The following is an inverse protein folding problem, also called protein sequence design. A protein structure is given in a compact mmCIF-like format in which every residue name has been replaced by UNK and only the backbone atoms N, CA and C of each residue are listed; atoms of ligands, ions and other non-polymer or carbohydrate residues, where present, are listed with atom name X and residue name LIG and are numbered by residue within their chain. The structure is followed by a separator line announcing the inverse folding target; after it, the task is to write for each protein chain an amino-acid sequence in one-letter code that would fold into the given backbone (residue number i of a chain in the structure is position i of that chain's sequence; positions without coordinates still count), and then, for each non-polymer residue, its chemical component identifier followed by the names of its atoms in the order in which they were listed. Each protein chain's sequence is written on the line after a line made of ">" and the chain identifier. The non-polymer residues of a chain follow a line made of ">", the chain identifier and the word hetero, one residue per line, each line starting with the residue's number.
data_IF_739830967518
#
_entry.id   IF_739830967518
#
_cell.length_a   1.000
_cell.length_b   1.000
_cell.length_c   1.000
_cell.angle_alpha   90.00
_cell.angle_beta   90.00
_cell.angle_gamma   90.00
#
_symmetry.space_group_name_H-M   'P 1'
#
loop_
_entity.id
_entity.type
_entity.pdbx_description
1 polymer ?
#
# COMPACT_ATOMS: atom_id res chain seq x y z
N UNK A 1 -31.03 72.36 -29.32
CA UNK A 1 -30.44 72.82 -28.08
C UNK A 1 -30.82 71.70 -26.68
N UNK A 2 -30.38 70.55 -26.27
CA UNK A 2 -30.10 70.39 -25.25
C UNK A 2 -31.41 70.19 -24.23
N UNK A 3 -31.80 69.54 -23.47
CA UNK A 3 -30.97 68.36 -22.80
C UNK A 3 -32.30 67.25 -21.88
N UNK A 4 -31.72 65.63 -22.15
CA UNK A 4 -32.96 65.06 -21.44
C UNK A 4 -32.03 65.32 -19.93
N UNK A 5 -33.34 65.16 -18.86
CA UNK A 5 -33.05 65.00 -17.68
C UNK A 5 -32.41 63.49 -17.37
N UNK A 6 -31.71 63.46 -16.64
CA UNK A 6 -31.16 61.70 -16.10
C UNK A 6 -31.43 61.93 -14.30
N UNK A 7 -32.32 60.76 -14.44
CA UNK A 7 -32.46 60.08 -12.46
C UNK A 7 -31.23 59.67 -12.50
N UNK A 8 -30.42 60.18 -11.35
CA UNK A 8 -29.32 59.20 -10.54
C UNK A 8 -30.41 57.55 -9.89
N UNK A 9 -29.74 56.73 -10.77
CA UNK A 9 -29.81 55.70 -9.87
C UNK A 9 -29.06 55.37 -9.06
N UNK A 10 -29.43 55.34 -7.48
CA UNK A 10 -27.97 54.95 -6.53
C UNK A 10 -27.93 53.75 -6.34
N UNK A 11 -27.03 53.08 -7.14
CA UNK A 11 -26.88 51.33 -6.67
C UNK A 11 -25.75 51.34 -5.38
N UNK A 12 -26.40 51.19 -4.02
CA UNK A 12 -25.77 51.04 -3.08
C UNK A 12 -25.15 49.57 -3.55
N UNK A 13 -23.91 49.60 -3.85
CA UNK A 13 -23.00 48.26 -3.99
C UNK A 13 -22.64 47.54 -2.45
N UNK A 14 -23.73 46.82 -1.87
CA UNK A 14 -23.45 45.81 -1.10
C UNK A 14 -22.31 45.15 -0.88
N UNK A 15 -20.86 45.49 -0.33
CA UNK A 15 -19.90 44.49 -0.54
C UNK A 15 -19.83 43.60 0.46
N UNK A 16 -20.31 42.65 -0.09
CA UNK A 16 -20.65 41.11 0.64
C UNK A 16 -18.42 41.31 0.91
N UNK A 17 -17.99 40.98 2.30
CA UNK A 17 -16.53 40.66 2.75
C UNK A 17 -16.57 39.53 2.93
N UNK A 18 -15.80 38.80 2.60
CA UNK A 18 -14.99 37.33 1.89
C UNK A 18 -14.19 37.15 3.06
N UNK A 19 -14.96 36.98 4.44
CA UNK A 19 -14.08 36.39 5.93
C UNK A 19 -14.45 34.89 5.48
N UNK A 20 -14.97 34.21 4.67
CA UNK A 20 -14.85 32.59 4.76
C UNK A 20 -13.38 31.98 4.36
N UNK A 21 -12.25 32.73 3.83
CA UNK A 21 -10.91 32.17 3.27
C UNK A 21 -10.11 32.21 4.82
N UNK A 22 -10.32 33.20 5.54
CA UNK A 22 -9.41 33.25 7.03
C UNK A 22 -9.51 32.16 7.71
N UNK A 23 -10.90 31.28 7.87
CA UNK A 23 -10.71 30.48 8.75
C UNK A 23 -10.26 28.42 7.53
N UNK A 24 -10.28 28.73 6.31
CA UNK A 24 -9.67 27.64 5.54
C UNK A 24 -8.15 27.45 5.92
N UNK A 25 -7.71 28.61 6.42
CA UNK A 25 -6.55 28.58 6.64
C UNK A 25 -5.64 27.99 7.88
N UNK A 26 -6.40 28.62 8.82
CA UNK A 26 -6.62 27.44 10.04
C UNK A 26 -6.81 26.22 10.24
N UNK A 27 -7.52 25.54 9.59
CA UNK A 27 -7.65 24.28 9.37
C UNK A 27 -7.00 23.75 8.50
N UNK A 28 -6.70 24.49 7.17
CA UNK A 28 -4.80 23.53 6.91
C UNK A 28 -3.61 23.75 7.81
N UNK A 29 -3.38 24.63 8.70
CA UNK A 29 -2.94 24.54 9.42
C UNK A 29 -2.29 24.03 10.27
N UNK A 30 -3.82 23.36 11.32
CA UNK A 30 -4.21 22.51 11.80
C UNK A 30 -3.60 20.77 11.16
N UNK A 31 -3.99 21.03 10.20
CA UNK A 31 -4.21 19.64 9.71
C UNK A 31 -1.67 19.14 9.51
N UNK A 32 -1.73 20.42 8.92
CA UNK A 32 0.46 20.40 8.41
C UNK A 32 0.45 20.41 10.41
N UNK A 33 0.34 20.96 11.49
CA UNK A 33 0.76 20.52 12.38
C UNK A 33 0.70 19.19 13.42
N UNK A 34 -0.74 18.35 13.09
CA UNK A 34 -1.03 17.15 12.98
C UNK A 34 0.02 16.55 12.19
N UNK A 35 -0.06 16.56 11.06
CA UNK A 35 1.03 15.59 10.49
C UNK A 35 2.32 15.68 11.35
N UNK A 36 2.96 16.54 11.15
CA UNK A 36 4.06 16.46 12.01
C UNK A 36 4.33 16.51 13.29
N UNK A 37 3.13 16.60 13.85
CA UNK A 37 3.26 16.12 15.13
C UNK A 37 3.61 13.86 15.46
N UNK A 38 2.49 13.63 14.38
CA UNK A 38 2.47 11.92 14.15
C UNK A 38 4.02 11.90 13.96
N UNK A 39 4.75 12.46 13.15
CA UNK A 39 5.89 12.15 12.35
C UNK A 39 6.80 12.18 13.40
N UNK A 40 7.10 13.11 14.49
CA UNK A 40 7.49 13.53 15.60
C UNK A 40 7.18 12.55 17.03
N UNK A 41 6.07 12.31 17.05
CA UNK A 41 5.87 11.06 17.64
C UNK A 41 6.06 9.37 17.17
N UNK A 42 6.63 9.13 15.81
CA UNK A 42 6.77 8.08 15.57
C UNK A 42 8.41 8.10 15.08
N UNK A 43 8.93 9.10 15.50
CA UNK A 43 10.15 9.23 15.10
C UNK A 43 10.62 8.90 16.65
N UNK A 44 10.22 8.28 17.09
CA UNK A 44 11.40 8.05 18.78
C UNK A 44 12.38 7.16 18.23
N UNK A 45 13.46 7.70 18.63
CA UNK A 45 14.73 6.62 17.83
C UNK A 45 14.63 5.71 18.71
N UNK A 46 14.79 4.27 18.88
CA UNK A 46 15.87 3.38 19.62
C UNK A 46 16.87 4.07 19.23
N UNK A 47 17.37 4.09 20.29
CA UNK A 47 18.83 4.26 21.06
C UNK A 47 19.33 2.55 21.21
N UNK A 48 19.95 2.09 20.22
CA UNK A 48 21.13 1.87 20.52
C UNK A 48 21.92 1.14 19.23
N UNK A 49 22.95 1.74 19.06
CA UNK A 49 24.47 1.54 18.44
C UNK A 49 24.08 0.71 16.93
N UNK A 50 24.73 1.88 16.16
CA UNK A 50 26.21 1.25 15.69
C UNK A 50 26.74 2.78 14.78
N UNK A 51 28.00 3.41 15.44
CA UNK A 51 28.61 4.05 14.65
C UNK A 51 29.40 3.44 13.37
N UNK A 52 29.88 4.41 12.53
CA UNK A 52 31.02 4.31 11.23
C UNK A 52 30.58 3.99 10.10
N UNK A 53 30.54 5.30 9.45
CA UNK A 53 31.23 6.00 8.28
C UNK A 53 31.94 4.81 7.73
N UNK A 54 31.70 4.91 6.75
CA UNK A 54 32.13 5.31 5.06
C UNK A 54 31.72 4.81 3.85
N UNK A 55 32.29 5.12 2.67
CA UNK A 55 31.90 4.97 1.17
C UNK A 55 32.07 3.42 0.90
N UNK A 56 31.08 3.18 -0.03
CA UNK A 56 32.14 1.64 -0.94
C UNK A 56 32.91 1.71 -1.51
N UNK A 57 33.59 0.68 -1.24
CA UNK A 57 34.66 0.53 -1.91
C UNK A 57 34.86 -1.42 -1.90
N UNK A 58 34.63 -1.83 -3.47
CA UNK A 58 35.11 -2.66 -3.89
C UNK A 58 35.82 -3.69 -3.22
N UNK A 59 35.27 -5.40 -3.29
CA UNK A 59 35.89 -6.57 -3.79
C UNK A 59 37.04 -6.75 -2.43
N UNK A 60 36.69 -8.13 -1.96
CA UNK A 60 37.38 -9.35 -2.16
C UNK A 60 36.73 -10.77 -0.76
N UNK A 61 36.69 -11.71 -1.64
CA UNK A 61 36.94 -13.04 -0.51
C UNK A 61 38.04 -13.49 -0.49
N UNK A 62 38.85 -14.02 1.00
CA UNK A 62 38.55 -15.39 0.58
C UNK A 62 38.39 -16.21 2.56
N UNK A 63 37.75 -17.49 2.67
CA UNK A 63 38.02 -18.41 3.27
C UNK A 63 37.99 -18.33 4.83
N UNK A 64 37.34 -18.85 5.54
CA UNK A 64 37.97 -20.12 7.04
C UNK A 64 36.95 -19.74 8.11
N UNK A 65 36.78 -21.14 8.37
CA UNK A 65 36.06 -21.37 9.75
C UNK A 65 37.11 -22.32 10.55
N UNK A 66 37.08 -23.14 12.11
CA UNK A 66 35.80 -23.20 13.00
C UNK A 66 36.66 -22.84 13.99
N UNK A 67 35.29 -23.01 15.27
CA UNK A 67 35.36 -23.64 16.32
C UNK A 67 35.32 -22.88 17.37
N UNK A 68 34.84 -22.95 18.82
CA UNK A 68 34.20 -23.71 19.65
C UNK A 68 34.10 -23.70 20.93
N UNK A 69 33.29 -23.73 22.00
CA UNK A 69 32.85 -23.98 23.59
C UNK A 69 31.80 -23.41 23.97
N UNK A 70 30.59 -23.91 24.42
CA UNK A 70 30.57 -25.00 25.69
C UNK A 70 30.59 -24.73 26.27
N UNK A 71 29.10 -25.15 27.43
CA UNK A 71 28.68 -25.11 28.70
C UNK A 71 27.66 -24.34 29.33
N UNK A 72 26.72 -24.68 29.47
CA UNK A 72 25.93 -25.17 30.58
C UNK A 72 26.64 -24.91 31.69
N UNK A 73 25.41 -24.17 32.98
CA UNK A 73 25.35 -25.21 34.21
C UNK A 73 23.68 -24.69 34.57
N UNK A 74 22.72 -25.00 35.57
CA UNK A 74 21.30 -25.44 35.55
C UNK A 74 20.85 -24.85 36.34
N UNK A 75 20.39 -24.40 36.54
CA UNK A 75 18.89 -24.71 37.91
C UNK A 75 17.49 -24.69 37.80
N UNK A 76 17.28 -25.89 38.02
CA UNK A 76 16.04 -26.83 38.05
C UNK A 76 14.71 -25.96 39.12
N UNK A 77 13.54 -25.97 38.10
CA UNK A 77 12.11 -26.53 39.07
C UNK A 77 11.41 -27.11 38.20
N UNK A 78 10.73 -28.20 38.95
CA UNK A 78 10.31 -29.14 38.76
C UNK A 78 8.09 -28.54 38.70
N UNK A 79 7.64 -28.66 38.09
CA UNK A 79 6.04 -28.84 37.86
C UNK A 79 5.83 -29.62 36.34
N UNK A 80 5.73 -30.82 36.36
CA UNK A 80 4.71 -32.01 35.90
C UNK A 80 3.84 -31.25 35.15
N UNK A 81 4.02 -31.47 33.51
CA UNK A 81 3.22 -31.82 33.06
C UNK A 81 2.95 -33.10 31.96
N UNK A 82 2.24 -33.43 32.37
CA UNK A 82 2.52 -34.83 31.49
C UNK A 82 2.76 -35.33 30.29
N UNK A 83 3.83 -35.31 29.58
CA UNK A 83 4.44 -35.23 28.19
C UNK A 83 4.20 -37.06 27.59
N UNK A 84 4.01 -37.90 28.24
CA UNK A 84 4.08 -39.39 27.78
C UNK A 84 2.94 -39.22 26.48
N UNK A 85 2.53 -38.40 26.15
CA UNK A 85 1.08 -39.11 25.12
C UNK A 85 1.70 -38.16 23.47
N UNK A 86 2.58 -38.12 23.02
CA UNK A 86 3.08 -37.26 21.53
C UNK A 86 3.75 -38.01 20.71
N UNK A 87 4.85 -38.85 21.76
CA UNK A 87 6.42 -39.19 20.74
C UNK A 87 6.75 -40.62 21.32
N UNK A 88 5.48 -41.79 21.08
CA UNK A 88 5.41 -42.92 21.26
C UNK A 88 5.20 -43.92 20.01
N UNK A 89 5.36 -43.77 19.01
CA UNK A 89 5.28 -45.06 17.59
C UNK A 89 6.20 -44.50 16.52
N UNK A 90 7.45 -44.85 16.66
CA UNK A 90 8.64 -44.35 15.76
C UNK A 90 9.82 -45.44 16.81
N UNK A 91 9.20 -46.67 16.91
CA UNK A 91 10.04 -47.75 17.24
C UNK A 91 10.81 -48.00 15.75
N UNK A 92 12.09 -47.72 16.25
CA UNK A 92 13.49 -48.50 15.47
C UNK A 92 12.88 -49.81 14.87
N UNK A 93 12.82 -50.33 13.75
CA UNK A 93 13.68 -51.54 13.36
C UNK A 93 12.31 -51.90 11.81
N UNK A 94 13.65 -52.50 10.75
CA UNK A 94 12.86 -52.82 9.77
C UNK A 94 12.64 -52.61 8.26
N UNK A 95 13.93 -52.28 7.29
CA UNK A 95 13.12 -51.49 5.90
C UNK A 95 11.83 -52.12 5.40
N UNK A 96 10.85 -51.19 4.91
CA UNK A 96 9.69 -51.63 5.01
C UNK A 96 9.80 -52.08 3.26
N UNK A 97 8.86 -53.58 3.73
CA UNK A 97 8.85 -54.23 2.43
C UNK A 97 7.98 -53.54 0.96
N UNK A 98 9.13 -53.80 0.13
CA UNK A 98 8.65 -52.84 -1.15
C UNK A 98 7.50 -53.01 -1.61
N UNK A 99 7.22 -54.36 -1.94
CA UNK A 99 5.75 -54.99 -2.34
C UNK A 99 4.20 -54.34 -1.50
N UNK A 100 4.38 -53.72 -0.23
CA UNK A 100 3.54 -53.78 0.68
C UNK A 100 3.51 -51.79 0.23
N UNK A 101 4.56 -50.86 -0.22
CA UNK A 101 4.66 -49.73 -0.46
C UNK A 101 3.77 -49.88 -2.05
N UNK A 102 3.91 -50.91 -2.76
CA UNK A 102 3.84 -50.56 -4.06
C UNK A 102 2.23 -51.04 -3.82
N UNK A 103 1.60 -52.05 -3.23
CA UNK A 103 0.65 -52.45 -2.78
C UNK A 103 -0.67 -51.41 -2.15
N UNK A 104 -0.24 -50.92 -1.00
CA UNK A 104 -0.56 -49.60 -0.60
C UNK A 104 -1.83 -48.94 -1.45
N UNK A 105 -3.01 -48.78 -0.90
CA UNK A 105 -4.04 -48.33 -1.34
C UNK A 105 -3.85 -46.92 -1.32
N UNK A 106 -4.19 -46.19 -2.23
CA UNK A 106 -3.96 -44.57 -2.46
C UNK A 106 -5.12 -44.03 -1.66
N UNK A 107 -4.73 -42.80 -0.81
CA UNK A 107 -5.48 -42.10 -0.24
C UNK A 107 -6.60 -41.55 -1.11
N UNK A 108 -8.20 -41.84 -0.67
CA UNK A 108 -9.05 -41.72 -1.37
C UNK A 108 -9.25 -40.39 -1.23
N UNK A 109 -9.37 -39.72 -0.64
CA UNK A 109 -9.21 -38.01 -0.54
C UNK A 109 -8.68 -36.94 -1.63
N UNK A 110 -9.13 -36.40 -2.53
CA UNK A 110 -8.59 -35.78 -3.15
C UNK A 110 -8.88 -34.25 -2.28
N UNK A 111 -8.97 -33.95 -1.14
CA UNK A 111 -9.68 -32.78 -0.38
C UNK A 111 -9.08 -31.57 -0.83
N UNK A 112 -7.57 -31.56 -0.58
CA UNK A 112 -6.85 -30.45 -0.65
C UNK A 112 -6.47 -30.16 -2.07
N UNK A 113 -6.25 -31.08 -2.67
CA UNK A 113 -6.33 -31.01 -4.68
C UNK A 113 -7.51 -29.89 -4.78
N UNK A 114 -8.82 -30.48 -4.15
CA UNK A 114 -10.11 -29.65 -4.97
C UNK A 114 -9.65 -28.14 -3.35
N UNK A 115 -9.56 -27.89 -2.57
CA UNK A 115 -9.43 -26.65 -1.78
C UNK A 115 -8.48 -26.14 -2.60
N UNK A 116 -7.40 -26.56 -3.40
CA UNK A 116 -6.35 -25.36 -3.74
C UNK A 116 -7.15 -25.44 -5.15
N UNK A 117 -8.01 -25.82 -5.72
CA UNK A 117 -8.62 -25.53 -7.14
C UNK A 117 -9.64 -24.44 -6.54
N UNK A 118 -10.39 -24.22 -5.88
CA UNK A 118 -10.73 -23.55 -5.47
C UNK A 118 -10.60 -22.24 -4.67
N UNK A 119 -9.76 -22.07 -4.24
CA UNK A 119 -8.65 -20.55 -3.74
C UNK A 119 -8.02 -20.23 -5.09
N UNK A 120 -7.88 -20.86 -5.91
CA UNK A 120 -7.04 -20.39 -7.08
C UNK A 120 -8.10 -19.78 -7.76
N UNK A 121 -9.42 -20.51 -8.17
CA UNK A 121 -10.64 -19.63 -8.89
C UNK A 121 -10.96 -18.42 -8.26
N UNK A 122 -10.97 -18.25 -6.71
CA UNK A 122 -10.97 -17.35 -5.79
C UNK A 122 -10.07 -16.29 -6.51
N UNK A 123 -8.78 -16.28 -6.64
CA UNK A 123 -7.63 -15.54 -6.69
C UNK A 123 -8.00 -14.67 -8.23
N UNK A 124 -8.21 -16.11 -9.19
CA UNK A 124 -8.28 -15.71 -10.53
C UNK A 124 -9.84 -14.65 -11.11
N UNK A 125 -11.14 -14.99 -10.26
CA UNK A 125 -12.02 -13.64 -9.95
C UNK A 125 -11.80 -12.44 -9.20
N UNK A 126 -11.08 -12.35 -8.44
CA UNK A 126 -10.70 -11.33 -7.89
C UNK A 126 -9.51 -10.39 -8.49
N UNK A 127 -8.46 -11.02 -9.91
CA UNK A 127 -7.79 -10.39 -10.55
C UNK A 127 -8.44 -10.20 -12.09
N UNK A 128 -9.60 -10.96 -12.08
CA UNK A 128 -10.47 -10.74 -13.30
C UNK A 128 -11.25 -8.65 -12.81
N UNK A 129 -11.84 -8.96 -11.63
CA UNK A 129 -12.25 -7.73 -11.41
C UNK A 129 -11.28 -6.53 -11.26
N UNK A 130 -10.16 -6.59 -10.87
CA UNK A 130 -9.29 -5.36 -11.35
C UNK A 130 -8.80 -5.20 -12.31
N UNK A 131 -8.53 -6.31 -12.90
CA UNK A 131 -8.40 -6.03 -14.88
C UNK A 131 -9.42 -4.70 -15.31
N UNK A 132 -10.69 -5.59 -15.15
CA UNK A 132 -11.89 -4.55 -15.09
C UNK A 132 -12.13 -3.25 -14.80
N UNK A 133 -11.68 -3.05 -13.41
CA UNK A 133 -11.62 -1.77 -13.18
C UNK A 133 -10.42 -0.94 -12.99
N UNK A 134 -9.06 -1.74 -13.69
CA UNK A 134 -8.42 -0.78 -14.56
C UNK A 134 -8.81 -0.28 -15.72
N UNK A 135 -9.35 -1.07 -16.77
CA UNK A 135 -9.71 -0.64 -17.94
C UNK A 135 -10.65 0.38 -17.44
N UNK A 136 -11.73 0.12 -16.95
CA UNK A 136 -12.60 1.27 -16.70
C UNK A 136 -12.12 2.72 -16.10
N UNK A 137 -11.32 2.53 -15.64
CA UNK A 137 -10.10 3.21 -15.20
C UNK A 137 -9.71 4.96 -16.47
N UNK A 138 -9.02 3.64 -17.12
CA UNK A 138 -8.12 4.04 -18.39
C UNK A 138 -9.30 4.33 -19.66
N UNK A 139 -10.09 4.01 -19.68
CA UNK A 139 -11.03 4.71 -20.50
C UNK A 139 -12.12 5.93 -19.99
N UNK A 140 -12.63 5.69 -18.92
CA UNK A 140 -12.83 7.06 -18.04
C UNK A 140 -11.28 8.26 -18.23
N UNK A 141 -10.59 7.74 -18.28
CA UNK A 141 -9.30 8.94 -18.36
C UNK A 141 -9.44 9.57 -19.74
N UNK A 142 -8.97 8.42 -20.46
CA UNK A 142 -9.18 8.87 -21.91
C UNK A 142 -10.43 10.05 -22.41
N UNK A 143 -11.83 9.45 -22.05
CA UNK A 143 -12.72 10.56 -22.13
C UNK A 143 -12.57 11.62 -21.74
N UNK A 144 -12.01 11.69 -20.73
CA UNK A 144 -12.10 13.15 -19.87
C UNK A 144 -10.75 14.16 -20.63
N UNK A 145 -10.00 13.06 -21.17
CA UNK A 145 -8.70 13.91 -21.79
C UNK A 145 -9.28 14.58 -23.03
N UNK A 146 -10.18 13.89 -23.52
CA UNK A 146 -10.66 13.92 -24.86
C UNK A 146 -11.63 15.20 -24.75
N UNK A 147 -12.64 15.54 -23.70
CA UNK A 147 -13.26 16.23 -23.29
C UNK A 147 -12.42 17.46 -23.09
N UNK A 148 -11.25 17.82 -22.25
CA UNK A 148 -10.28 18.60 -22.43
C UNK A 148 -10.01 19.09 -23.60
N UNK A 149 -9.01 18.50 -24.55
CA UNK A 149 -8.80 18.60 -25.64
C UNK A 149 -10.10 19.55 -26.44
N UNK A 150 -10.72 19.26 -26.29
CA UNK A 150 -12.07 19.68 -27.23
C UNK A 150 -12.69 21.34 -26.53
N UNK A 151 -12.87 21.59 -25.19
CA UNK A 151 -12.81 22.33 -24.28
C UNK A 151 -11.62 23.57 -24.48
N UNK A 152 -10.46 23.16 -25.12
CA UNK A 152 -8.82 23.62 -25.24
C UNK A 152 -8.76 23.97 -26.68
N UNK A 153 -9.49 23.58 -27.58
CA UNK A 153 -9.93 23.98 -29.14
C UNK A 153 -10.87 24.52 -29.18
N UNK A 154 -11.52 24.83 -28.59
CA UNK A 154 -12.87 25.71 -28.42
C UNK A 154 -12.53 27.25 -27.83
N UNK A 155 -11.54 27.31 -26.70
CA UNK A 155 -11.38 28.23 -26.16
C UNK A 155 -9.77 29.48 -27.34
N UNK A 156 -9.10 28.03 -27.77
CA UNK A 156 -8.13 28.74 -28.72
C UNK A 156 -9.05 29.49 -29.98
N UNK A 157 -9.95 29.09 -30.39
CA UNK A 157 -11.01 29.39 -31.87
C UNK A 157 -11.64 30.67 -31.09
N UNK A 158 -12.12 30.88 -29.78
CA UNK A 158 -12.73 32.56 -29.06
C UNK A 158 -11.21 32.96 -29.13
N UNK A 159 -10.52 32.73 -28.61
CA UNK A 159 -8.90 33.68 -28.62
C UNK A 159 -8.66 33.96 -29.69
N UNK A 160 -8.36 33.39 -30.92
CA UNK A 160 -7.91 33.84 -32.35
C UNK A 160 -9.20 34.48 -32.73
N UNK A 161 -10.34 34.68 -32.75
CA UNK A 161 -11.43 35.53 -32.80
C UNK A 161 -11.27 36.47 -32.36
N UNK A 162 -11.17 37.01 -31.11
CA UNK A 162 -10.55 37.91 -30.26
C UNK A 162 -9.81 38.68 -30.64
N UNK A 163 -8.37 37.84 -31.08
CA UNK A 163 -7.17 38.70 -31.54
C UNK A 163 -7.06 39.62 -33.08
N UNK A 164 -8.47 38.37 -33.74
CA UNK A 164 -8.82 39.20 -35.18
C UNK A 164 -9.59 40.52 -35.09
N UNK A 165 -10.57 40.53 -34.51
CA UNK A 165 -11.32 41.69 -34.07
C UNK A 165 -10.74 42.57 -33.21
N UNK A 166 -9.24 42.66 -32.57
CA UNK A 166 -8.57 43.84 -32.11
C UNK A 166 -7.51 44.48 -33.16
#
# INVERSE_FOLDING_TARGET
>A
MKSKKMRPLSNKVLKKSNRSHQKWWFGILLIVLFIGYLIWKNSLPEDDTTAVESLPATTEQPDAVPSTATSLDNVVNDDVLDDSQAIAAVTDTEAPDPENILKAPLPKTNSLAKEEIDRLEDERQRLAAQEKLAAEQIAMTKQLTELKAQEIALLEQQIAQLEADT
#
